data_IF_439271775824
#
_entry.id   IF_439271775824
#
_cell.length_a   1.000
_cell.length_b   1.000
_cell.length_c   1.000
_cell.angle_alpha   90.00
_cell.angle_beta   90.00
_cell.angle_gamma   90.00
#
_symmetry.space_group_name_H-M   'P 1'
#
loop_
_entity.id
_entity.type
_entity.pdbx_description
1 polymer ?
#
# COMPACT_ATOMS: atom_id res chain seq x y z
N UNK A 1 -22.45 1.09 -11.03
CA UNK A 1 -22.71 0.67 -9.55
C UNK A 1 -21.01 0.91 -9.03
N UNK A 2 -20.70 1.63 -7.74
CA UNK A 2 -19.09 1.38 -7.39
C UNK A 2 -19.12 0.16 -6.22
N UNK A 3 -18.66 -0.90 -6.89
CA UNK A 3 -18.48 -1.83 -6.42
C UNK A 3 -17.43 -1.56 -5.09
N UNK A 4 -17.36 -2.47 -4.38
CA UNK A 4 -16.96 -2.55 -2.90
C UNK A 4 -15.07 -2.35 -2.72
N UNK A 5 -14.71 -3.11 -3.75
CA UNK A 5 -13.57 -3.09 -4.26
C UNK A 5 -13.21 -1.68 -5.23
N UNK A 6 -14.00 -0.95 -5.55
CA UNK A 6 -13.44 0.25 -6.08
C UNK A 6 -13.23 1.37 -4.43
N UNK A 7 -14.53 1.27 -3.61
CA UNK A 7 -14.03 2.40 -2.65
C UNK A 7 -12.32 1.60 -1.83
N UNK A 8 -12.71 0.40 -1.68
CA UNK A 8 -11.23 -0.10 -1.15
C UNK A 8 -9.89 0.18 -1.30
N UNK A 9 -10.11 0.71 -3.06
CA UNK A 9 -8.72 1.31 -3.61
C UNK A 9 -8.53 2.60 -3.84
N UNK A 10 -10.02 3.14 -3.75
CA UNK A 10 -9.87 4.68 -3.60
C UNK A 10 -9.32 4.82 -1.98
N UNK A 11 -9.94 4.14 -0.87
CA UNK A 11 -9.05 3.75 0.21
C UNK A 11 -7.52 3.82 0.32
N UNK A 12 -7.28 2.72 -0.54
CA UNK A 12 -5.44 2.44 -0.21
C UNK A 12 -5.04 3.14 -0.56
N UNK A 13 -5.38 3.92 -1.92
CA UNK A 13 -4.90 5.46 -2.72
C UNK A 13 -4.42 6.23 -1.58
N UNK A 14 -5.47 6.74 -0.59
CA UNK A 14 -5.74 7.54 0.44
C UNK A 14 -4.44 7.37 1.32
N UNK A 15 -4.92 6.04 1.78
CA UNK A 15 -3.53 5.68 2.91
C UNK A 15 -2.35 5.67 2.39
N UNK A 16 -2.29 5.58 1.08
CA UNK A 16 -0.54 5.33 0.86
C UNK A 16 -0.13 6.88 0.75
N UNK A 17 -1.04 7.95 0.35
CA UNK A 17 -0.67 9.12 0.19
C UNK A 17 -0.75 9.84 1.67
N UNK A 18 -1.09 9.40 2.40
CA UNK A 18 -1.39 9.61 4.06
C UNK A 18 0.11 9.27 4.85
N UNK A 19 0.50 7.92 3.78
CA UNK A 19 1.83 7.58 4.20
C UNK A 19 2.80 8.21 4.04
N UNK A 20 2.99 8.88 2.76
CA UNK A 20 3.81 9.30 2.02
C UNK A 20 3.80 11.00 2.67
N UNK A 21 3.24 11.74 3.37
CA UNK A 21 2.71 12.47 4.07
C UNK A 21 3.23 12.96 5.21
N UNK A 22 2.87 11.61 6.05
CA UNK A 22 3.39 11.17 7.70
C UNK A 22 4.88 11.27 7.57
N UNK A 23 5.39 12.53 8.12
CA UNK A 23 6.92 12.42 8.84
C UNK A 23 7.19 11.56 9.57
N UNK A 24 6.74 10.41 10.38
CA UNK A 24 6.53 9.77 11.41
C UNK A 24 6.58 8.27 10.59
N UNK A 25 8.27 7.91 10.74
CA UNK A 25 8.45 6.28 9.50
C UNK A 25 7.39 5.54 9.59
N UNK A 26 7.48 5.38 10.76
CA UNK A 26 7.04 3.95 11.53
C UNK A 26 5.20 4.52 10.60
N UNK A 27 4.95 4.85 10.86
CA UNK A 27 3.52 4.87 10.75
C UNK A 27 2.94 4.95 9.10
N UNK A 28 3.98 5.81 8.51
CA UNK A 28 4.19 5.93 7.12
C UNK A 28 4.23 4.24 6.75
N UNK A 29 5.20 3.38 7.19
CA UNK A 29 5.78 2.24 6.82
C UNK A 29 4.27 1.35 6.84
N UNK A 30 3.80 1.62 7.85
CA UNK A 30 2.46 0.94 8.55
C UNK A 30 1.27 1.51 7.24
N UNK A 31 0.88 2.47 7.21
CA UNK A 31 0.33 2.79 5.84
C UNK A 31 0.19 2.33 5.04
N UNK A 32 1.63 2.69 3.70
CA UNK A 32 2.21 1.91 2.87
C UNK A 32 1.85 0.84 2.79
N UNK A 33 2.32 -0.42 4.03
CA UNK A 33 1.58 -1.69 4.11
C UNK A 33 -0.07 -2.07 3.74
N UNK A 34 -0.75 -1.57 4.84
CA UNK A 34 -2.22 -1.57 4.77
C UNK A 34 -2.87 -1.13 3.25
N UNK A 35 -2.42 0.31 2.54
CA UNK A 35 -2.56 0.50 1.37
C UNK A 35 -1.85 -0.37 0.24
N UNK A 36 -1.34 -0.82 0.49
CA UNK A 36 -0.48 -1.75 -0.79
C UNK A 36 -1.64 -2.78 -0.89
N UNK A 37 -1.76 -3.56 0.50
CA UNK A 37 -2.33 -4.91 0.36
C UNK A 37 -3.95 -4.21 -0.14
N UNK A 38 -4.46 -3.25 -0.03
CA UNK A 38 -5.48 -2.96 -0.63
C UNK A 38 -5.62 -3.29 -1.82
N UNK A 39 -4.59 -2.21 -2.53
CA UNK A 39 -4.65 -1.82 -3.91
C UNK A 39 -3.97 -3.27 -4.84
N UNK A 40 -3.38 -4.04 -4.54
CA UNK A 40 -3.02 -5.14 -4.79
C UNK A 40 -4.60 -6.17 -5.16
N UNK A 41 -5.26 -6.20 -3.96
CA UNK A 41 -6.80 -6.79 -4.03
C UNK A 41 -7.45 -6.40 -5.26
N UNK A 42 -7.64 -4.68 -4.95
CA UNK A 42 -7.93 -4.57 -6.66
C UNK A 42 -7.75 -4.65 -7.95
N UNK A 43 -6.04 -4.66 -7.84
CA UNK A 43 -5.85 -4.74 -8.96
C UNK A 43 -5.61 -6.35 -9.64
N UNK A 44 -5.74 -7.23 -8.30
CA UNK A 44 -6.19 -8.37 -9.25
C UNK A 44 -7.95 -8.94 -9.69
N UNK A 45 -8.77 -8.06 -9.29
CA UNK A 45 -9.43 -8.20 -9.84
C UNK A 45 -9.54 -7.51 -11.42
N UNK A 46 -9.01 -6.43 -11.55
CA UNK A 46 -9.23 -5.52 -12.74
C UNK A 46 -8.38 -6.25 -13.29
N UNK A 47 -7.53 -7.58 -13.20
CA UNK A 47 -6.02 -7.89 -13.41
C UNK A 47 -5.25 -7.24 -14.37
N UNK A 48 -4.62 -6.40 -13.57
CA UNK A 48 -3.79 -5.30 -14.25
C UNK A 48 -2.04 -5.79 -13.62
N UNK A 49 -1.65 -6.40 -14.55
CA UNK A 49 -0.22 -7.25 -13.94
C UNK A 49 1.18 -5.76 -13.48
N UNK A 50 0.52 -4.98 -14.36
CA UNK A 50 1.98 -4.21 -13.82
C UNK A 50 1.56 -3.22 -12.52
N UNK A 51 0.19 -2.51 -12.49
CA UNK A 51 -0.21 -2.37 -11.12
C UNK A 51 -0.29 -3.66 -9.73
N UNK A 52 0.07 -4.49 -10.09
CA UNK A 52 0.23 -5.92 -9.10
C UNK A 52 1.22 -5.96 -8.58
N UNK A 53 2.22 -6.09 -9.72
CA UNK A 53 4.13 -6.01 -9.70
C UNK A 53 4.42 -5.09 -8.68
N UNK A 54 4.00 -3.55 -9.13
CA UNK A 54 4.52 -2.38 -8.65
C UNK A 54 4.04 -2.20 -6.59
N UNK A 55 2.78 -2.75 -6.89
CA UNK A 55 2.34 -2.41 -5.56
C UNK A 55 3.18 -3.82 -4.61
N UNK A 56 3.34 -4.90 -5.18
CA UNK A 56 4.55 -6.02 -4.66
C UNK A 56 5.89 -5.11 -4.52
N UNK A 57 6.34 -5.13 -4.71
CA UNK A 57 7.70 -4.06 -4.91
C UNK A 57 7.68 -3.30 -3.58
N UNK A 58 6.46 -2.56 -3.91
CA UNK A 58 5.94 -1.15 -2.69
C UNK A 58 6.40 -1.74 -1.15
N UNK A 59 5.36 -3.03 -1.41
CA UNK A 59 5.18 -3.77 -0.35
C UNK A 59 6.68 -4.29 0.30
N UNK A 60 6.91 -4.95 -0.03
CA UNK A 60 8.43 -5.52 -0.20
C UNK A 60 9.19 -4.37 0.41
N UNK A 61 9.24 -3.47 -0.14
CA UNK A 61 10.18 -2.17 0.33
C UNK A 61 10.05 -1.27 1.67
N UNK A 62 8.81 -1.63 1.94
CA UNK A 62 8.14 -0.95 2.96
C UNK A 62 7.88 -1.68 4.50
N UNK A 63 7.83 -3.46 4.13
CA UNK A 63 8.95 -4.52 5.44
C UNK A 63 9.94 -4.55 5.38
N UNK A 64 10.61 -3.97 4.54
CA UNK A 64 12.06 -4.48 5.12
C UNK A 64 12.41 -2.76 5.28
N UNK A 65 12.23 -1.39 4.97
CA UNK A 65 12.40 -0.51 5.76
C UNK A 65 11.61 -0.32 7.55
N UNK A 66 10.21 -1.17 7.51
CA UNK A 66 10.31 -1.32 8.67
C UNK A 66 10.97 -1.92 9.61
N UNK A 67 11.45 -3.40 9.29
CA UNK A 67 12.28 -4.37 9.66
C UNK A 67 13.46 -3.76 10.09
N UNK A 68 14.15 -2.75 9.43
CA UNK A 68 15.52 -2.54 9.20
C UNK A 68 15.24 -1.11 10.56
N UNK A 69 14.33 -0.31 10.83
CA UNK A 69 14.18 0.84 11.69
C UNK A 69 14.22 0.08 12.92
N UNK A 70 13.70 -1.16 12.86
CA UNK A 70 13.70 -2.04 14.67
C UNK A 70 14.66 -2.69 15.09
N UNK A 71 16.28 -2.29 14.39
CA UNK A 71 17.84 -3.15 14.64
C UNK A 71 18.31 -1.97 15.23
N UNK A 72 17.69 -0.74 15.40
CA UNK A 72 18.46 0.58 15.94
C UNK A 72 17.69 0.76 17.05
#
# INVERSE_FOLDING_TARGET
MLNIFQILAGLGIILISLGILTRKRKNADLLHILGGLSLVSYSINIKDPFFITLQIIFIIVAIYDFSRKRKK
#
